data_IF_467552355217
#
_entry.id   IF_467552355217
#
_cell.length_a   1.000
_cell.length_b   1.000
_cell.length_c   1.000
_cell.angle_alpha   90.00
_cell.angle_beta   90.00
_cell.angle_gamma   90.00
#
_symmetry.space_group_name_H-M   'P 1'
#
loop_
_entity.id
_entity.type
_entity.pdbx_description
1 polymer ?
2 non-polymer ?
3 water ?
#
# COMPACT_ATOMS: atom_id res chain seq x y z
N UNK A 1 14.22 6.27 5.17
CA UNK A 1 13.58 5.24 5.98
C UNK A 1 13.16 4.05 5.13
N UNK A 2 12.97 2.91 5.77
CA UNK A 2 12.73 1.69 5.03
C UNK A 2 11.31 1.65 4.52
N UNK A 3 11.17 1.22 3.25
CA UNK A 3 9.84 1.17 2.63
C UNK A 3 9.96 0.16 1.50
N UNK A 4 9.45 -1.04 1.73
CA UNK A 4 9.60 -2.13 0.77
C UNK A 4 8.32 -2.93 0.74
N UNK A 5 7.85 -3.26 -0.46
CA UNK A 5 6.68 -4.14 -0.62
C UNK A 5 7.03 -5.13 -1.72
N UNK A 6 6.68 -6.40 -1.51
CA UNK A 6 6.91 -7.47 -2.48
C UNK A 6 5.60 -8.23 -2.64
N UNK A 7 5.18 -8.42 -3.89
CA UNK A 7 3.90 -9.07 -4.17
C UNK A 7 4.09 -10.08 -5.29
N UNK A 8 3.29 -11.14 -5.26
CA UNK A 8 3.03 -11.96 -6.43
C UNK A 8 1.52 -12.08 -6.57
N UNK A 9 1.00 -11.81 -7.76
CA UNK A 9 -0.42 -11.91 -8.00
C UNK A 9 -0.70 -11.98 -9.49
N UNK A 10 -1.99 -11.93 -9.85
CA UNK A 10 -2.40 -12.00 -11.25
C UNK A 10 -3.12 -10.72 -11.65
N UNK A 11 -2.86 -10.26 -12.87
CA UNK A 11 -3.44 -9.00 -13.31
C UNK A 11 -4.96 -9.15 -13.48
N UNK A 12 -5.69 -8.15 -13.00
CA UNK A 12 -7.14 -8.21 -13.14
C UNK A 12 -7.60 -7.81 -14.52
N UNK A 13 -6.76 -7.10 -15.28
CA UNK A 13 -7.07 -6.66 -16.63
C UNK A 13 -5.76 -6.36 -17.33
N UNK A 14 -5.83 -6.12 -18.64
CA UNK A 14 -4.63 -5.79 -19.37
C UNK A 14 -3.97 -4.54 -18.79
N UNK A 15 -2.64 -4.44 -18.80
CA UNK A 15 -1.98 -3.23 -18.30
C UNK A 15 -2.22 -2.05 -19.23
N UNK A 16 -1.95 -0.85 -18.71
CA UNK A 16 -2.19 0.38 -19.45
C UNK A 16 -0.99 1.30 -19.37
N UNK A 17 -1.03 2.36 -20.16
CA UNK A 17 -0.10 3.46 -20.06
C UNK A 17 -0.86 4.67 -19.54
N UNK A 18 -0.19 5.48 -18.72
CA UNK A 18 -0.72 6.76 -18.29
C UNK A 18 0.46 7.73 -18.18
N UNK A 19 0.15 9.01 -18.09
CA UNK A 19 1.19 9.98 -17.79
C UNK A 19 0.83 10.66 -16.47
N UNK A 20 1.85 10.89 -15.64
CA UNK A 20 1.63 11.49 -14.34
C UNK A 20 1.29 12.98 -14.50
N UNK A 21 0.93 13.66 -13.42
CA UNK A 21 0.62 15.09 -13.54
C UNK A 21 1.77 15.91 -14.09
N UNK A 22 3.02 15.49 -13.84
CA UNK A 22 4.18 16.20 -14.35
C UNK A 22 4.55 15.81 -15.77
N UNK A 23 3.76 14.97 -16.43
CA UNK A 23 4.06 14.54 -17.79
C UNK A 23 4.98 13.35 -17.90
N UNK A 24 5.19 12.61 -16.82
CA UNK A 24 6.04 11.42 -16.83
C UNK A 24 5.19 10.22 -17.22
N UNK A 25 5.68 9.41 -18.15
CA UNK A 25 4.93 8.24 -18.61
C UNK A 25 5.17 7.03 -17.69
N UNK A 26 4.11 6.26 -17.45
CA UNK A 26 4.18 5.08 -16.59
C UNK A 26 3.31 3.97 -17.17
N UNK A 27 3.58 2.73 -16.77
CA UNK A 27 2.63 1.64 -16.92
C UNK A 27 1.88 1.44 -15.61
N UNK A 28 0.61 1.05 -15.72
CA UNK A 28 -0.20 0.76 -14.54
C UNK A 28 -0.84 -0.61 -14.72
N UNK A 29 -1.01 -1.30 -13.59
CA UNK A 29 -1.82 -2.51 -13.59
C UNK A 29 -2.26 -2.82 -12.17
N UNK A 30 -3.28 -3.67 -12.06
CA UNK A 30 -3.83 -4.07 -10.79
C UNK A 30 -3.59 -5.56 -10.58
N UNK A 31 -3.05 -5.92 -9.42
CA UNK A 31 -2.78 -7.31 -9.10
C UNK A 31 -3.84 -7.83 -8.13
N UNK A 32 -4.43 -8.98 -8.45
CA UNK A 32 -5.23 -9.73 -7.49
C UNK A 32 -4.27 -10.67 -6.77
N UNK A 33 -4.14 -10.45 -5.47
CA UNK A 33 -3.17 -11.21 -4.64
C UNK A 33 -3.93 -12.07 -3.64
N UNK A 34 -3.87 -13.37 -3.84
CA UNK A 34 -4.64 -14.30 -2.98
C UNK A 34 -4.07 -14.26 -1.57
N UNK A 35 -4.95 -14.42 -0.60
CA UNK A 35 -4.52 -14.49 0.80
C UNK A 35 -4.27 -15.95 1.20
N UNK A 36 -3.48 -16.16 2.24
CA UNK A 36 -3.25 -17.52 2.77
C UNK A 36 -4.10 -17.67 4.02
N UNK A 37 -5.43 -17.66 3.88
CA UNK A 37 -6.29 -17.91 5.07
C UNK A 37 -7.76 -17.88 4.69
N UNK A 45 -10.15 -15.56 -0.82
CA UNK A 45 -10.09 -14.12 -0.58
C UNK A 45 -8.83 -13.53 -1.21
N UNK A 46 -8.92 -12.28 -1.66
CA UNK A 46 -7.80 -11.66 -2.34
C UNK A 46 -7.81 -10.17 -2.06
N UNK A 47 -6.64 -9.56 -2.23
CA UNK A 47 -6.50 -8.12 -2.17
C UNK A 47 -6.15 -7.58 -3.55
N UNK A 48 -6.61 -6.37 -3.83
CA UNK A 48 -6.50 -5.78 -5.17
C UNK A 48 -5.62 -4.54 -5.08
N UNK A 49 -4.41 -4.64 -5.65
CA UNK A 49 -3.35 -3.67 -5.38
C UNK A 49 -2.91 -3.02 -6.68
N UNK A 50 -2.94 -1.68 -6.72
CA UNK A 50 -2.58 -0.94 -7.92
C UNK A 50 -1.07 -0.69 -7.96
N UNK A 51 -0.44 -1.07 -9.08
CA UNK A 51 1.00 -1.00 -9.28
C UNK A 51 1.31 0.01 -10.38
N UNK A 52 2.48 0.65 -10.25
CA UNK A 52 2.90 1.71 -11.17
C UNK A 52 4.36 1.48 -11.50
N UNK A 53 4.72 1.63 -12.78
CA UNK A 53 6.06 1.32 -13.26
C UNK A 53 6.58 2.50 -14.10
N UNK A 54 7.73 2.99 -13.70
CA UNK A 54 8.36 4.11 -14.43
C UNK A 54 9.44 3.61 -15.39
N UNK A 55 9.85 4.50 -16.28
CA UNK A 55 10.96 4.20 -17.21
C UNK A 55 10.58 3.14 -18.24
N UNK A 56 11.56 2.61 -18.97
CA UNK A 56 11.21 1.72 -20.10
C UNK A 56 10.63 0.41 -19.60
N UNK A 57 10.83 0.11 -18.31
CA UNK A 57 10.16 -1.08 -17.81
C UNK A 57 8.67 -1.03 -18.10
N UNK A 58 8.11 0.16 -18.25
CA UNK A 58 6.70 0.30 -18.61
C UNK A 58 6.39 -0.41 -19.93
N UNK A 59 7.36 -0.45 -20.85
CA UNK A 59 7.11 -1.12 -22.13
C UNK A 59 7.14 -2.63 -21.97
N UNK A 60 8.08 -3.14 -21.15
CA UNK A 60 8.08 -4.56 -20.86
C UNK A 60 6.74 -4.99 -20.29
N UNK A 61 6.25 -4.20 -19.33
CA UNK A 61 4.98 -4.52 -18.66
C UNK A 61 3.84 -4.55 -19.67
N UNK A 62 3.78 -3.55 -20.56
CA UNK A 62 2.64 -3.51 -21.45
C UNK A 62 2.72 -4.52 -22.60
N UNK A 63 3.87 -5.15 -22.81
CA UNK A 63 3.97 -6.17 -23.84
C UNK A 63 3.94 -7.59 -23.30
N UNK A 64 4.56 -7.83 -22.13
CA UNK A 64 4.65 -9.19 -21.59
C UNK A 64 3.44 -9.58 -20.75
N UNK A 65 2.76 -8.63 -20.14
CA UNK A 65 1.68 -8.98 -19.22
C UNK A 65 0.34 -8.70 -19.86
N UNK A 66 -0.64 -9.55 -19.52
CA UNK A 66 -2.03 -9.34 -19.93
C UNK A 66 -2.93 -9.74 -18.76
N UNK A 67 -4.23 -9.54 -18.95
CA UNK A 67 -5.20 -9.99 -17.94
C UNK A 67 -4.97 -11.45 -17.58
N UNK A 68 -4.88 -11.73 -16.29
CA UNK A 68 -4.63 -13.07 -15.81
C UNK A 68 -3.17 -13.47 -15.66
N UNK A 69 -2.24 -12.69 -16.20
CA UNK A 69 -0.82 -13.03 -16.11
C UNK A 69 -0.34 -13.02 -14.66
N UNK A 70 0.50 -13.99 -14.32
CA UNK A 70 1.18 -14.01 -13.03
C UNK A 70 2.36 -13.07 -13.08
N UNK A 71 2.48 -12.18 -12.08
CA UNK A 71 3.59 -11.22 -12.04
C UNK A 71 4.08 -11.06 -10.62
N UNK A 72 5.38 -10.78 -10.48
CA UNK A 72 5.96 -10.40 -9.21
C UNK A 72 6.40 -8.94 -9.27
N UNK A 73 6.28 -8.24 -8.14
CA UNK A 73 6.72 -6.85 -8.06
C UNK A 73 7.53 -6.66 -6.79
N UNK A 74 8.58 -5.86 -6.91
CA UNK A 74 9.45 -5.51 -5.80
C UNK A 74 9.51 -3.99 -5.86
N UNK A 75 9.04 -3.30 -4.83
CA UNK A 75 8.91 -1.86 -4.94
C UNK A 75 8.70 -1.20 -3.60
N UNK A 76 8.12 0.00 -3.64
CA UNK A 76 7.88 0.77 -2.42
C UNK A 76 6.45 1.30 -2.45
N UNK A 77 5.90 1.55 -1.27
CA UNK A 77 4.54 2.06 -1.14
C UNK A 77 4.55 3.57 -1.21
N UNK A 78 3.72 4.15 -2.09
CA UNK A 78 3.65 5.61 -2.15
C UNK A 78 2.21 6.05 -2.07
N UNK A 79 1.98 7.11 -1.30
CA UNK A 79 0.67 7.69 -1.12
C UNK A 79 0.54 8.95 -1.98
N UNK A 80 -0.69 9.25 -2.39
CA UNK A 80 -0.99 10.49 -3.10
C UNK A 80 -2.51 10.63 -3.12
N UNK A 81 -2.97 11.80 -3.57
CA UNK A 81 -4.40 12.02 -3.68
C UNK A 81 -4.65 12.97 -4.84
N UNK A 82 -5.91 12.99 -5.28
CA UNK A 82 -6.28 13.78 -6.45
C UNK A 82 -7.79 13.92 -6.44
N UNK A 83 -8.27 14.91 -7.18
CA UNK A 83 -9.71 15.13 -7.32
C UNK A 83 -10.16 14.46 -8.62
N UNK A 84 -11.15 13.57 -8.51
CA UNK A 84 -11.58 12.77 -9.65
C UNK A 84 -12.53 13.58 -10.54
N UNK A 85 -13.16 12.90 -11.50
CA UNK A 85 -14.04 13.58 -12.44
C UNK A 85 -15.21 14.24 -11.73
N UNK A 86 -15.83 13.53 -10.77
CA UNK A 86 -16.97 14.10 -10.06
C UNK A 86 -16.57 15.19 -9.09
N UNK A 87 -15.28 15.50 -8.96
CA UNK A 87 -14.83 16.52 -8.03
C UNK A 87 -14.60 16.03 -6.62
N UNK A 88 -14.38 14.73 -6.50
CA UNK A 88 -14.18 14.12 -5.17
C UNK A 88 -12.70 13.82 -4.98
N UNK A 89 -12.19 14.16 -3.81
CA UNK A 89 -10.77 13.86 -3.52
C UNK A 89 -10.64 12.35 -3.26
N UNK A 90 -9.77 11.72 -4.01
CA UNK A 90 -9.51 10.29 -3.82
C UNK A 90 -8.12 10.13 -3.20
N UNK A 91 -8.01 9.26 -2.21
CA UNK A 91 -6.73 8.99 -1.57
C UNK A 91 -6.28 7.59 -1.95
N UNK A 92 -5.04 7.46 -2.44
CA UNK A 92 -4.58 6.13 -2.87
C UNK A 92 -3.23 5.80 -2.28
N UNK A 93 -2.98 4.48 -2.19
CA UNK A 93 -1.66 3.96 -1.81
C UNK A 93 -1.33 2.94 -2.89
N UNK A 94 -0.22 3.16 -3.61
CA UNK A 94 0.14 2.34 -4.76
C UNK A 94 1.52 1.73 -4.56
N UNK A 95 1.79 0.67 -5.30
CA UNK A 95 3.13 0.08 -5.29
C UNK A 95 3.87 0.66 -6.47
N UNK A 96 4.97 1.36 -6.21
CA UNK A 96 5.82 1.89 -7.27
C UNK A 96 6.96 0.90 -7.46
N UNK A 97 7.02 0.29 -8.64
CA UNK A 97 7.84 -0.91 -8.85
C UNK A 97 9.28 -0.55 -9.18
N UNK A 98 10.20 -1.09 -8.37
CA UNK A 98 11.60 -1.11 -8.74
C UNK A 98 11.86 -2.16 -9.80
N UNK A 99 11.20 -3.32 -9.71
CA UNK A 99 11.23 -4.23 -10.85
C UNK A 99 9.92 -5.02 -10.91
N UNK A 100 9.63 -5.49 -12.11
CA UNK A 100 8.50 -6.40 -12.35
C UNK A 100 9.06 -7.70 -12.91
N UNK A 101 8.62 -8.81 -12.35
CA UNK A 101 9.09 -10.13 -12.76
C UNK A 101 7.98 -10.84 -13.52
N UNK A 102 8.31 -11.35 -14.71
CA UNK A 102 7.33 -11.98 -15.57
C UNK A 102 7.43 -13.49 -15.31
N UNK A 103 6.62 -13.96 -14.36
CA UNK A 103 6.73 -15.32 -13.86
C UNK A 103 6.15 -16.37 -14.80
N UNK A 104 5.31 -15.96 -15.76
CA UNK A 104 4.66 -16.85 -16.72
C UNK A 104 5.07 -16.48 -18.14
N UNK A 105 6.30 -16.78 -18.55
CA UNK A 105 6.73 -16.38 -19.90
C UNK A 105 6.02 -17.14 -21.01
N UNK A 106 5.48 -18.33 -20.75
CA UNK A 106 4.86 -19.12 -21.81
C UNK A 106 3.38 -19.38 -21.57
N UNK B 1 -0.47 -16.62 -2.75
CA UNK B 1 0.63 -15.86 -3.34
C UNK B 1 1.35 -15.03 -2.28
N UNK B 2 2.10 -14.02 -2.69
CA UNK B 2 3.00 -13.33 -1.78
C UNK B 2 2.54 -11.90 -1.59
N UNK B 3 2.65 -11.42 -0.35
CA UNK B 3 2.16 -10.09 0.00
C UNK B 3 2.87 -9.71 1.30
N UNK B 4 3.89 -8.86 1.19
CA UNK B 4 4.71 -8.50 2.34
C UNK B 4 5.12 -7.04 2.26
N UNK B 5 4.91 -6.32 3.37
CA UNK B 5 5.26 -4.91 3.50
C UNK B 5 6.15 -4.75 4.72
N UNK B 6 7.24 -3.99 4.59
CA UNK B 6 8.06 -3.63 5.73
C UNK B 6 8.32 -2.14 5.63
N UNK B 7 8.04 -1.41 6.69
CA UNK B 7 8.20 0.04 6.72
C UNK B 7 8.89 0.44 8.01
N UNK B 8 9.64 1.54 7.95
CA UNK B 8 10.08 2.24 9.16
C UNK B 8 9.71 3.70 8.98
N UNK B 9 9.02 4.26 9.97
CA UNK B 9 8.62 5.65 9.89
C UNK B 9 8.21 6.17 11.25
N UNK B 10 7.58 7.35 11.25
CA UNK B 10 7.13 8.01 12.47
C UNK B 10 5.62 8.18 12.42
N UNK B 11 4.97 7.92 13.55
CA UNK B 11 3.51 8.09 13.60
C UNK B 11 3.16 9.56 13.45
N UNK B 12 2.13 9.83 12.66
CA UNK B 12 1.72 11.22 12.49
C UNK B 12 0.91 11.74 13.67
N UNK B 13 0.27 10.84 14.42
CA UNK B 13 -0.58 11.20 15.54
C UNK B 13 -0.51 10.08 16.57
N UNK B 14 -1.06 10.34 17.75
CA UNK B 14 -1.22 9.25 18.70
C UNK B 14 -2.06 8.15 18.03
N UNK B 15 -1.74 6.88 18.25
CA UNK B 15 -2.57 5.82 17.69
C UNK B 15 -4.00 5.92 18.20
N UNK B 16 -4.94 5.49 17.40
CA UNK B 16 -6.32 5.36 17.85
C UNK B 16 -6.58 3.92 18.25
N UNK B 17 -7.15 3.75 19.44
CA UNK B 17 -7.23 2.43 20.08
C UNK B 17 -8.67 2.17 20.49
N UNK B 18 -9.22 1.04 20.06
CA UNK B 18 -10.57 0.67 20.44
C UNK B 18 -10.65 -0.83 20.65
N UNK B 19 -11.70 -1.24 21.34
CA UNK B 19 -12.02 -2.65 21.51
C UNK B 19 -13.42 -2.91 20.98
N UNK B 20 -13.52 -3.72 19.93
CA UNK B 20 -14.81 -4.18 19.45
C UNK B 20 -15.60 -4.74 20.63
N UNK B 21 -16.93 -4.69 20.60
CA UNK B 21 -17.70 -5.37 21.67
C UNK B 21 -17.41 -6.87 21.76
N UNK B 22 -16.83 -7.49 20.74
CA UNK B 22 -16.42 -8.88 20.82
C UNK B 22 -15.14 -9.06 21.63
N UNK B 23 -14.40 -7.99 21.88
CA UNK B 23 -13.22 -8.06 22.70
C UNK B 23 -11.90 -7.99 21.96
N UNK B 24 -11.90 -7.78 20.65
CA UNK B 24 -10.66 -7.73 19.90
C UNK B 24 -10.15 -6.29 19.90
N UNK B 25 -8.92 -6.11 20.39
CA UNK B 25 -8.30 -4.80 20.37
C UNK B 25 -7.92 -4.42 18.93
N UNK B 26 -8.05 -3.14 18.62
CA UNK B 26 -7.66 -2.61 17.32
C UNK B 26 -6.96 -1.27 17.52
N UNK B 27 -5.80 -1.10 16.90
CA UNK B 27 -5.11 0.19 16.89
C UNK B 27 -4.85 0.60 15.45
N UNK B 28 -4.97 1.88 15.17
CA UNK B 28 -4.66 2.41 13.86
C UNK B 28 -3.72 3.60 14.00
N UNK B 29 -2.92 3.82 12.98
CA UNK B 29 -2.04 4.97 12.95
C UNK B 29 -1.58 5.14 11.52
N UNK B 30 -1.08 6.33 11.21
CA UNK B 30 -0.52 6.61 9.90
C UNK B 30 0.98 6.78 10.08
N UNK B 31 1.75 6.02 9.30
CA UNK B 31 3.20 6.09 9.35
C UNK B 31 3.71 7.05 8.29
N UNK B 32 4.44 8.06 8.70
CA UNK B 32 5.13 8.96 7.77
C UNK B 32 6.51 8.38 7.48
N UNK B 33 6.76 8.05 6.22
CA UNK B 33 7.99 7.35 5.81
C UNK B 33 8.73 8.25 4.83
N UNK B 34 9.86 8.80 5.25
CA UNK B 34 10.59 9.70 4.35
C UNK B 34 11.15 8.92 3.16
N UNK B 35 11.10 9.55 1.98
CA UNK B 35 11.68 8.91 0.80
C UNK B 35 13.21 9.02 0.85
N UNK B 36 13.87 8.04 0.22
CA UNK B 36 15.34 8.07 0.14
C UNK B 36 15.71 8.94 -1.05
N UNK B 37 15.06 8.76 -2.20
CA UNK B 37 15.29 9.62 -3.37
C UNK B 37 15.10 11.10 -3.07
N UNK B 38 15.90 11.97 -3.69
CA UNK B 38 15.88 13.42 -3.40
C UNK B 38 15.14 14.20 -4.47
N UNK B 39 13.86 14.43 -4.26
CA UNK B 39 13.07 15.25 -5.22
C UNK B 39 13.79 16.59 -5.42
N UNK B 43 15.24 18.57 -1.63
CA UNK B 43 13.76 18.33 -1.65
C UNK B 43 13.43 16.85 -1.45
N UNK B 44 13.24 16.41 -0.22
CA UNK B 44 12.83 15.02 0.10
C UNK B 44 11.38 14.99 0.61
N UNK B 45 10.57 14.15 -0.02
CA UNK B 45 9.18 14.05 0.36
C UNK B 45 8.98 12.78 1.20
N UNK B 46 7.76 12.61 1.69
CA UNK B 46 7.42 11.47 2.53
C UNK B 46 6.14 10.83 2.01
N UNK B 47 5.95 9.55 2.34
CA UNK B 47 4.70 8.85 2.09
C UNK B 47 3.97 8.60 3.40
N UNK B 48 2.65 8.55 3.32
CA UNK B 48 1.82 8.50 4.52
C UNK B 48 0.92 7.27 4.41
N UNK B 49 1.29 6.21 5.15
CA UNK B 49 0.72 4.88 4.99
C UNK B 49 -0.18 4.60 6.18
N UNK B 50 -1.45 4.24 5.91
CA UNK B 50 -2.40 3.94 6.98
C UNK B 50 -2.23 2.50 7.43
N UNK B 51 -1.96 2.30 8.72
CA UNK B 51 -1.71 1.00 9.30
C UNK B 51 -2.80 0.60 10.28
N UNK B 52 -3.02 -0.70 10.39
CA UNK B 52 -3.98 -1.24 11.36
C UNK B 52 -3.36 -2.47 12.02
N UNK B 53 -3.61 -2.64 13.31
CA UNK B 53 -3.03 -3.76 14.05
C UNK B 53 -4.05 -4.27 15.05
N UNK B 54 -3.94 -5.54 15.44
CA UNK B 54 -4.96 -6.19 16.25
C UNK B 54 -4.37 -6.88 17.48
N UNK B 55 -5.24 -7.15 18.45
CA UNK B 55 -4.96 -8.05 19.59
C UNK B 55 -3.77 -7.50 20.39
N UNK B 56 -2.85 -8.38 20.82
CA UNK B 56 -1.81 -7.95 21.74
C UNK B 56 -0.90 -6.91 21.11
N UNK B 57 -0.63 -7.05 19.80
CA UNK B 57 0.14 -6.01 19.12
C UNK B 57 -0.54 -4.65 19.25
N UNK B 58 -1.86 -4.61 19.11
CA UNK B 58 -2.58 -3.36 19.26
C UNK B 58 -2.46 -2.81 20.68
N UNK B 59 -2.56 -3.69 21.68
CA UNK B 59 -2.39 -3.24 23.06
C UNK B 59 -1.04 -2.58 23.24
N UNK B 60 0.01 -3.24 22.73
CA UNK B 60 1.37 -2.72 22.86
C UNK B 60 1.50 -1.36 22.16
N UNK B 61 0.95 -1.25 20.96
CA UNK B 61 0.98 0.03 20.25
C UNK B 61 0.35 1.13 21.10
N UNK B 62 -0.80 0.86 21.71
CA UNK B 62 -1.44 1.90 22.50
C UNK B 62 -0.60 2.26 23.71
N UNK B 63 0.08 1.28 24.32
CA UNK B 63 0.82 1.58 25.55
C UNK B 63 2.15 2.30 25.29
N UNK B 64 2.77 2.13 24.11
CA UNK B 64 4.12 2.63 23.95
C UNK B 64 4.31 3.65 22.82
N UNK B 65 3.41 3.75 21.86
CA UNK B 65 3.63 4.65 20.74
C UNK B 65 2.75 5.89 20.84
N UNK B 66 3.29 7.01 20.40
CA UNK B 66 2.53 8.25 20.35
C UNK B 66 2.94 9.02 19.11
N UNK B 67 2.33 10.20 18.93
CA UNK B 67 2.70 11.09 17.86
C UNK B 67 4.20 11.28 17.78
N UNK B 68 4.76 11.10 16.57
CA UNK B 68 6.17 11.26 16.31
C UNK B 68 7.04 10.07 16.64
N UNK B 69 6.50 9.02 17.25
CA UNK B 69 7.33 7.87 17.62
C UNK B 69 7.85 7.17 16.37
N UNK B 70 9.12 6.77 16.42
CA UNK B 70 9.72 5.95 15.37
C UNK B 70 9.32 4.50 15.55
N UNK B 71 8.78 3.89 14.49
CA UNK B 71 8.28 2.53 14.59
C UNK B 71 8.58 1.77 13.30
N UNK B 72 8.73 0.46 13.43
CA UNK B 72 8.82 -0.43 12.28
C UNK B 72 7.59 -1.30 12.20
N UNK B 73 7.15 -1.61 10.99
CA UNK B 73 5.99 -2.48 10.81
C UNK B 73 6.35 -3.57 9.83
N UNK B 74 5.86 -4.77 10.10
CA UNK B 74 6.01 -5.93 9.25
C UNK B 74 4.60 -6.46 9.01
N UNK B 75 4.13 -6.46 7.76
CA UNK B 75 2.72 -6.71 7.51
C UNK B 75 2.39 -7.04 6.07
N UNK B 76 1.10 -6.87 5.73
CA UNK B 76 0.54 -7.25 4.44
C UNK B 76 -0.35 -6.11 3.96
N UNK B 77 -0.37 -5.89 2.65
CA UNK B 77 -1.21 -4.85 2.07
C UNK B 77 -2.63 -5.38 1.88
N UNK B 78 -3.63 -4.67 2.39
CA UNK B 78 -5.01 -5.15 2.24
C UNK B 78 -5.88 -4.07 1.63
N UNK B 79 -6.78 -4.48 0.75
CA UNK B 79 -7.75 -3.58 0.14
C UNK B 79 -9.14 -3.90 0.67
N UNK B 80 -9.98 -2.88 0.78
CA UNK B 80 -11.38 -3.09 1.10
C UNK B 80 -12.18 -1.94 0.49
N UNK B 81 -13.50 -2.12 0.48
CA UNK B 81 -14.44 -1.23 -0.18
C UNK B 81 -15.49 -0.77 0.82
N UNK B 82 -15.91 0.48 0.73
CA UNK B 82 -17.09 0.85 1.51
C UNK B 82 -17.84 1.97 0.81
N UNK B 83 -19.12 2.09 1.19
CA UNK B 83 -20.00 3.16 0.76
C UNK B 83 -20.06 4.20 1.86
N UNK B 84 -19.77 5.44 1.52
CA UNK B 84 -19.81 6.50 2.51
C UNK B 84 -21.23 7.03 2.61
N UNK B 85 -21.43 8.00 3.51
CA UNK B 85 -22.77 8.50 3.75
C UNK B 85 -23.33 9.28 2.56
N UNK B 86 -22.48 9.72 1.64
CA UNK B 86 -22.96 10.38 0.43
C UNK B 86 -23.26 9.41 -0.69
N UNK B 87 -23.13 8.11 -0.46
CA UNK B 87 -23.43 7.14 -1.49
C UNK B 87 -22.29 6.83 -2.45
N UNK B 88 -21.09 7.31 -2.18
CA UNK B 88 -19.96 7.03 -3.08
C UNK B 88 -19.17 5.84 -2.56
N UNK B 89 -18.73 5.01 -3.50
CA UNK B 89 -17.88 3.87 -3.16
C UNK B 89 -16.45 4.36 -2.95
N UNK B 90 -15.90 4.05 -1.78
CA UNK B 90 -14.55 4.46 -1.39
C UNK B 90 -13.67 3.22 -1.35
N UNK B 91 -12.52 3.29 -2.02
CA UNK B 91 -11.55 2.20 -2.08
C UNK B 91 -10.45 2.49 -1.06
N UNK B 92 -10.16 1.51 -0.22
CA UNK B 92 -9.25 1.70 0.91
C UNK B 92 -8.09 0.74 0.73
N UNK B 93 -6.87 1.25 0.94
CA UNK B 93 -5.67 0.43 1.00
C UNK B 93 -4.97 0.69 2.33
N UNK B 94 -4.69 -0.38 3.07
CA UNK B 94 -4.11 -0.28 4.40
C UNK B 94 -3.06 -1.35 4.57
N UNK B 95 -2.14 -1.14 5.50
CA UNK B 95 -1.18 -2.17 5.88
C UNK B 95 -1.69 -2.81 7.16
N UNK B 96 -1.95 -4.11 7.12
CA UNK B 96 -2.34 -4.82 8.33
C UNK B 96 -1.07 -5.43 8.91
N UNK B 97 -0.73 -5.01 10.13
CA UNK B 97 0.57 -5.28 10.71
C UNK B 97 0.62 -6.62 11.43
N UNK B 98 1.55 -7.47 11.03
CA UNK B 98 1.78 -8.68 11.82
C UNK B 98 2.54 -8.35 13.09
N UNK B 99 3.49 -7.42 13.03
CA UNK B 99 4.11 -6.92 14.24
C UNK B 99 4.49 -5.46 14.04
N UNK B 100 4.65 -4.77 15.15
CA UNK B 100 5.12 -3.40 15.19
C UNK B 100 6.29 -3.35 16.14
N UNK B 101 7.42 -2.84 15.69
CA UNK B 101 8.61 -2.76 16.52
C UNK B 101 8.81 -1.32 16.99
N UNK B 102 9.13 -1.15 18.27
CA UNK B 102 9.28 0.17 18.85
C UNK B 102 10.75 0.53 18.81
N UNK B 103 11.11 1.54 18.02
CA UNK B 103 12.50 1.85 17.70
C UNK B 103 13.07 3.00 18.50
N UNK B 104 12.34 3.53 19.46
CA UNK B 104 12.85 4.65 20.25
C UNK B 104 12.79 4.31 21.73
#
# INVERSE_FOLDING_TARGET
MLNRVVLVGRLTKDPEYRTTPSGVSVATFTLAVNRTFTNAQGEREADFINCVVFRRQADNVNNYLSKGSLAGVDGRLQSRNYENQEGRRVFVTEVVCDSVQFLEPKHHHHHH
MLNRVVLVGRLTKDPEYRTTPSGVSVATFTLAVNRTFTNAQGEREADFINCVVFRRQADNVNNYLSKGSLAGVDGRLQSRNYENQEGRRVFVTEVVCDSVQFLEPKHHHHHH
#
